data_IF_436253168047
#
_entry.id   IF_436253168047
#
_cell.length_a   1.000
_cell.length_b   1.000
_cell.length_c   1.000
_cell.angle_alpha   90.00
_cell.angle_beta   90.00
_cell.angle_gamma   90.00
#
_symmetry.space_group_name_H-M   'P 1'
#
loop_
_entity.id
_entity.type
_entity.pdbx_description
1 polymer ?
#
# COMPACT_ATOMS: atom_id res chain seq x y z
N UNK A 1 -0.77 -15.83 39.81
CA UNK A 1 -0.02 -15.53 38.67
C UNK A 1 -0.23 -14.29 38.05
N UNK A 2 -0.94 -13.04 38.55
CA UNK A 2 -1.47 -11.89 38.48
C UNK A 2 -0.32 -10.38 38.29
N UNK A 3 0.46 -10.37 38.97
CA UNK A 3 1.00 -9.10 39.05
C UNK A 3 2.29 -9.15 37.45
N UNK A 4 2.97 -10.20 37.40
CA UNK A 4 4.03 -10.18 36.41
C UNK A 4 2.96 -10.55 35.14
N UNK A 5 1.40 -10.96 34.98
CA UNK A 5 0.71 -10.48 33.78
C UNK A 5 0.39 -9.04 33.48
N UNK A 6 0.13 -8.34 34.62
CA UNK A 6 0.04 -6.77 34.57
C UNK A 6 1.05 -5.87 34.13
N UNK A 7 2.10 -6.50 34.60
CA UNK A 7 3.09 -5.36 34.03
C UNK A 7 3.73 -6.40 32.59
N UNK A 8 3.75 -7.08 32.06
CA UNK A 8 3.74 -7.59 30.70
C UNK A 8 2.73 -6.64 29.43
N UNK A 9 1.46 -6.67 30.35
CA UNK A 9 0.66 -5.78 29.50
C UNK A 9 0.94 -4.11 29.43
N UNK A 10 0.99 -3.63 30.96
CA UNK A 10 1.70 -2.44 30.44
C UNK A 10 2.72 -1.98 29.60
N UNK A 11 3.94 -3.02 30.09
CA UNK A 11 4.90 -3.11 29.57
C UNK A 11 4.90 -2.99 27.15
N UNK A 12 3.39 -3.94 27.17
CA UNK A 12 2.97 -4.05 25.87
C UNK A 12 2.48 -2.93 25.36
N UNK A 13 1.73 -2.08 26.33
CA UNK A 13 0.96 -0.69 26.34
C UNK A 13 2.20 -0.10 25.69
N UNK A 14 2.68 0.19 26.32
CA UNK A 14 3.99 1.10 26.12
C UNK A 14 4.67 1.46 24.84
N UNK A 15 5.01 0.20 24.71
CA UNK A 15 5.68 -0.01 23.32
C UNK A 15 4.64 0.45 22.08
N UNK A 16 3.52 -0.38 22.45
CA UNK A 16 2.34 0.22 21.24
C UNK A 16 2.32 1.71 21.34
N UNK A 17 2.37 2.27 22.56
CA UNK A 17 2.08 3.97 22.39
C UNK A 17 3.09 4.24 21.68
N UNK A 18 4.23 4.18 21.72
CA UNK A 18 5.54 4.65 21.31
C UNK A 18 6.06 4.55 19.56
N UNK A 19 5.55 3.32 19.46
CA UNK A 19 4.98 2.93 17.73
C UNK A 19 4.20 3.56 17.12
N UNK A 20 3.03 3.55 17.76
CA UNK A 20 2.18 4.73 17.05
C UNK A 20 2.82 6.10 17.17
N UNK A 21 3.47 6.56 17.88
CA UNK A 21 4.11 7.92 17.89
C UNK A 21 5.20 8.24 16.58
N UNK A 22 5.91 7.37 17.04
CA UNK A 22 6.57 7.09 15.90
C UNK A 22 6.10 6.96 14.37
N UNK A 23 5.22 6.34 14.38
CA UNK A 23 4.22 6.25 13.07
C UNK A 23 3.69 7.61 12.65
N UNK A 24 3.27 8.04 13.30
CA UNK A 24 2.45 9.68 13.26
C UNK A 24 3.47 10.31 13.00
N UNK A 25 4.85 10.56 13.27
CA UNK A 25 5.86 11.21 12.71
C UNK A 25 6.11 11.12 11.57
N UNK A 26 6.47 9.60 11.20
CA UNK A 26 7.16 9.09 10.05
C UNK A 26 5.99 9.94 8.63
N UNK A 27 4.85 9.89 9.29
CA UNK A 27 3.75 9.67 8.22
C UNK A 27 3.64 11.51 8.37
N UNK A 28 4.07 12.05 8.98
CA UNK A 28 4.08 13.85 9.02
C UNK A 28 5.42 14.16 8.03
N UNK A 29 6.27 13.45 8.70
CA UNK A 29 7.51 13.58 7.21
C UNK A 29 7.49 13.26 5.91
N UNK A 30 6.21 12.71 5.34
CA UNK A 30 6.02 11.84 4.48
C UNK A 30 6.79 10.70 3.76
N UNK A 31 6.62 9.56 4.98
CA UNK A 31 7.24 8.57 4.92
C UNK A 31 6.49 7.59 3.62
N UNK A 32 6.31 7.32 2.93
CA UNK A 32 5.72 6.02 1.93
C UNK A 32 5.52 4.78 2.98
N UNK A 33 4.37 4.01 3.75
CA UNK A 33 4.01 2.72 4.53
C UNK A 33 3.30 2.03 3.66
N UNK A 34 3.52 0.71 4.05
CA UNK A 34 3.18 -0.15 3.13
C UNK A 34 3.43 -0.60 1.99
N UNK A 35 3.21 -1.72 0.90
CA UNK A 35 3.85 -2.40 0.12
C UNK A 35 4.17 -1.35 -0.94
N UNK A 36 5.39 -0.76 -1.78
CA UNK A 36 5.13 -0.03 -2.53
C UNK A 36 4.48 -0.66 -3.93
N UNK A 37 3.60 0.94 -4.28
CA UNK A 37 2.97 -0.11 -6.16
C UNK A 37 3.86 -0.29 -7.33
N UNK A 38 3.20 -1.61 -7.87
CA UNK A 38 4.49 -2.13 -9.05
C UNK A 38 4.37 -0.70 -10.25
N UNK A 39 3.10 -0.07 -10.40
CA UNK A 39 3.10 0.83 -11.52
C UNK A 39 3.05 2.26 -10.82
N UNK A 40 4.41 3.22 -11.46
CA UNK A 40 4.77 4.78 -11.16
C UNK A 40 3.11 5.22 -11.99
N UNK A 41 2.81 6.81 -11.41
CA UNK A 41 1.55 6.96 -12.09
C UNK A 41 1.34 7.19 -13.38
N UNK A 42 2.29 7.70 -13.69
CA UNK A 42 2.65 8.15 -15.19
C UNK A 42 2.07 6.24 -16.35
N UNK A 43 2.87 5.41 -15.47
CA UNK A 43 2.42 4.48 -16.46
C UNK A 43 0.92 3.69 -16.18
N UNK A 44 0.78 3.88 -14.65
CA UNK A 44 -0.90 3.76 -14.40
C UNK A 44 -1.95 4.85 -15.79
N UNK A 45 -1.52 6.23 -15.83
CA UNK A 45 -2.03 7.00 -16.76
C UNK A 45 -1.97 6.79 -17.92
N UNK A 46 -1.06 5.98 -18.80
CA UNK A 46 -0.41 5.25 -20.23
C UNK A 46 -1.59 3.99 -20.06
N UNK A 47 -1.53 3.01 -19.10
CA UNK A 47 -1.95 2.33 -19.34
C UNK A 47 -3.93 2.58 -19.09
N UNK A 48 -4.45 3.52 -18.64
CA UNK A 48 -6.06 3.79 -19.07
C UNK A 48 -6.21 4.24 -20.25
N UNK A 49 -5.04 5.06 -20.69
CA UNK A 49 -5.35 5.90 -22.28
C UNK A 49 -5.27 4.50 -23.33
N UNK A 50 -4.15 3.13 -23.47
CA UNK A 50 -4.66 2.43 -23.77
C UNK A 50 -6.00 1.18 -23.96
N UNK A 51 -6.11 1.21 -22.67
CA UNK A 51 -7.63 0.53 -22.44
C UNK A 51 -8.38 1.34 -22.98
N UNK A 52 -9.07 2.77 -23.06
CA UNK A 52 -9.34 3.70 -23.72
C UNK A 52 -9.68 3.63 -25.46
N UNK A 53 -8.52 3.37 -25.59
CA UNK A 53 -8.25 3.35 -26.95
C UNK A 53 -8.56 1.90 -27.84
N UNK A 54 -8.90 1.19 -26.98
CA UNK A 54 -9.84 -0.50 -27.33
C UNK A 54 -8.62 -1.76 -27.24
N UNK A 55 -7.34 -1.15 -26.68
CA UNK A 55 -6.53 -2.51 -26.19
C UNK A 55 -7.45 -3.15 -25.31
N UNK A 56 -6.82 -5.04 -24.96
CA UNK A 56 -7.44 -5.59 -24.36
C UNK A 56 -6.47 -5.39 -23.12
N UNK A 57 -7.57 -5.86 -21.97
CA UNK A 57 -6.62 -5.39 -21.15
C UNK A 57 -5.27 -6.69 -20.32
N UNK A 58 -5.71 -7.50 -21.05
CA UNK A 58 -4.83 -8.70 -20.99
C UNK A 58 -3.45 -8.21 -21.79
N UNK A 59 -3.31 -7.94 -22.77
CA UNK A 59 -2.04 -6.99 -23.44
C UNK A 59 -1.80 -5.85 -22.61
N UNK A 60 -2.61 -4.92 -22.39
CA UNK A 60 -1.50 -3.69 -21.83
C UNK A 60 -0.99 -4.47 -20.16
N UNK A 61 -1.57 -5.53 -19.68
CA UNK A 61 -1.05 -6.33 -18.43
C UNK A 61 0.27 -6.43 -18.80
N UNK A 62 0.62 -7.81 -19.72
CA UNK A 62 1.38 -8.30 -20.25
C UNK A 62 2.81 -7.04 -20.61
N UNK A 63 2.01 -5.88 -21.40
CA UNK A 63 3.01 -5.00 -21.39
C UNK A 63 3.84 -3.89 -20.32
N UNK A 64 3.01 -4.20 -18.97
CA UNK A 64 3.44 -3.05 -17.44
C UNK A 64 3.90 -4.87 -16.92
N UNK A 65 3.99 -5.80 -17.12
CA UNK A 65 4.12 -6.75 -16.22
C UNK A 65 3.76 -6.85 -15.10
N UNK A 66 2.49 -6.94 -15.29
CA UNK A 66 1.32 -6.70 -13.92
C UNK A 66 0.77 -7.52 -14.37
N UNK A 67 0.01 -8.41 -13.67
CA UNK A 67 -1.59 -9.08 -13.39
C UNK A 67 -2.63 -8.55 -13.73
N UNK A 68 -3.76 -8.69 -14.86
CA UNK A 68 -4.72 -8.26 -14.90
C UNK A 68 -5.34 -7.45 -13.72
N UNK A 69 -5.31 -8.20 -13.19
CA UNK A 69 -6.56 -7.64 -11.89
C UNK A 69 -5.33 -6.62 -11.08
N UNK A 70 -4.10 -6.03 -11.60
CA UNK A 70 -3.79 -4.64 -11.70
C UNK A 70 -4.08 -3.68 -12.21
N UNK A 71 -4.43 -3.83 -13.55
CA UNK A 71 -5.08 -2.84 -14.53
C UNK A 71 -6.66 -2.83 -14.30
N UNK A 72 -7.06 -3.55 -14.08
CA UNK A 72 -8.80 -3.54 -13.40
C UNK A 72 -9.06 -2.38 -12.82
N UNK A 73 -7.84 -2.66 -11.33
CA UNK A 73 -7.66 -1.66 -9.97
C UNK A 73 -7.47 -0.21 -10.48
N UNK A 74 -6.73 -0.23 -11.48
CA UNK A 74 -6.38 1.55 -11.90
C UNK A 74 -7.95 1.77 -13.10
N UNK A 75 -8.59 1.31 -13.35
CA UNK A 75 -9.43 1.97 -14.56
C UNK A 75 -10.82 1.39 -13.78
N UNK A 76 -11.02 0.97 -12.76
CA UNK A 76 -12.59 0.57 -11.52
C UNK A 76 -11.83 1.33 -10.49
N UNK A 77 -12.40 2.57 -10.11
CA UNK A 77 -11.92 3.04 -8.75
C UNK A 77 -12.29 2.78 -7.51
#
# INVERSE_FOLDING_TARGET
>A
MTVFGGIAEFERTLIISRTNDGRIAAKARGVAFGRPKKMRPDQQQLARELVRDGKSISTVARTFDVHPATIYRIIEP
#
